data_IF_852889500586
#
_entry.id   IF_852889500586
#
_cell.length_a   1.000
_cell.length_b   1.000
_cell.length_c   1.000
_cell.angle_alpha   90.00
_cell.angle_beta   90.00
_cell.angle_gamma   90.00
#
_symmetry.space_group_name_H-M   'P 1'
#
loop_
_entity.id
_entity.type
_entity.pdbx_description
1 polymer ?
#
# COMPACT_ATOMS: atom_id res chain seq x y z
N UNK A 1 17.21 57.99 -29.69
CA UNK A 1 16.73 57.45 -28.47
C UNK A 1 15.48 56.59 -28.88
N UNK A 2 15.41 55.58 -28.76
CA UNK A 2 14.51 53.91 -28.97
C UNK A 2 14.53 53.75 -27.84
N UNK A 3 13.64 54.02 -27.09
CA UNK A 3 13.45 53.33 -25.28
C UNK A 3 12.08 52.22 -25.69
N UNK A 4 13.57 51.04 -26.03
CA UNK A 4 12.30 49.87 -26.22
C UNK A 4 11.88 49.06 -24.54
N UNK A 5 10.81 49.56 -24.46
CA UNK A 5 9.92 48.76 -23.26
C UNK A 5 10.33 47.56 -23.44
N UNK A 6 10.48 47.16 -22.16
CA UNK A 6 10.79 45.55 -21.68
C UNK A 6 9.38 45.11 -21.23
N UNK A 7 8.67 44.88 -22.41
CA UNK A 7 7.26 44.35 -22.05
C UNK A 7 7.65 42.96 -21.16
N UNK A 8 7.09 42.83 -19.77
CA UNK A 8 6.97 41.75 -18.72
C UNK A 8 6.10 40.87 -19.27
N UNK A 9 6.51 39.51 -19.64
CA UNK A 9 5.88 38.81 -20.02
C UNK A 9 5.02 38.02 -18.87
N UNK A 10 3.71 37.70 -18.72
CA UNK A 10 2.86 36.59 -17.78
C UNK A 10 3.56 35.57 -17.12
N UNK A 11 3.98 34.88 -16.29
CA UNK A 11 4.51 34.07 -15.94
C UNK A 11 4.26 32.43 -16.32
N UNK A 12 3.06 32.56 -16.92
CA UNK A 12 2.18 31.53 -17.26
C UNK A 12 2.25 31.49 -18.81
N UNK A 13 2.92 32.33 -19.69
CA UNK A 13 3.42 32.42 -20.70
C UNK A 13 4.46 31.87 -21.28
N UNK A 14 5.72 32.35 -19.68
CA UNK A 14 6.81 31.31 -20.12
C UNK A 14 6.84 30.03 -19.78
N UNK A 15 6.38 29.17 -20.56
CA UNK A 15 6.23 28.16 -19.52
C UNK A 15 7.17 27.24 -20.26
N UNK A 16 7.86 26.36 -19.16
CA UNK A 16 9.50 26.19 -18.71
C UNK A 16 9.20 24.76 -19.54
N UNK A 17 10.04 23.58 -19.92
CA UNK A 17 9.93 22.33 -19.83
C UNK A 17 8.62 22.03 -18.80
N UNK A 18 7.27 21.40 -19.48
CA UNK A 18 6.55 20.35 -18.48
C UNK A 18 7.27 19.50 -17.78
N UNK A 19 7.51 20.21 -16.75
CA UNK A 19 8.43 19.05 -15.33
C UNK A 19 7.59 18.15 -15.20
N UNK A 20 8.37 16.21 -15.55
CA UNK A 20 7.11 15.34 -15.35
C UNK A 20 7.77 15.40 -13.74
N UNK A 21 6.77 15.15 -13.16
CA UNK A 21 6.15 15.71 -12.37
C UNK A 21 4.55 15.50 -11.95
N UNK A 22 4.63 13.69 -11.49
CA UNK A 22 2.76 12.97 -12.19
C UNK A 22 1.89 13.61 -10.83
N UNK A 23 2.49 13.47 -9.40
CA UNK A 23 1.73 14.13 -8.49
C UNK A 23 1.51 16.13 -8.71
N UNK A 24 2.72 16.58 -8.03
CA UNK A 24 2.24 17.91 -8.60
C UNK A 24 2.19 18.75 -9.79
N UNK A 25 1.64 18.35 -10.80
CA UNK A 25 1.28 18.67 -12.51
C UNK A 25 -0.05 18.58 -11.63
N UNK A 26 -0.86 18.08 -11.18
CA UNK A 26 -2.54 17.85 -10.41
C UNK A 26 -3.03 18.58 -9.80
N UNK A 27 -1.89 19.38 -8.70
CA UNK A 27 -2.21 20.25 -7.90
C UNK A 27 -3.16 21.35 -7.59
N UNK A 28 -2.90 22.36 -9.09
CA UNK A 28 -3.11 23.34 -9.09
C UNK A 28 -5.07 22.98 -9.64
N UNK A 29 -5.14 22.06 -10.93
CA UNK A 29 -6.57 21.99 -11.78
C UNK A 29 -7.57 20.93 -11.73
N UNK A 30 -6.90 19.27 -11.07
CA UNK A 30 -7.31 18.23 -11.39
C UNK A 30 -7.27 17.31 -10.14
N UNK A 31 -6.92 17.48 -8.91
CA UNK A 31 -6.78 16.55 -7.80
C UNK A 31 -7.75 15.51 -7.18
N UNK A 32 -9.10 16.07 -7.70
CA UNK A 32 -10.73 15.35 -7.56
C UNK A 32 -10.33 13.75 -8.98
N UNK A 33 -9.94 14.48 -9.88
CA UNK A 33 -9.97 14.02 -11.40
C UNK A 33 -9.01 12.95 -11.02
N UNK A 34 -7.82 13.15 -10.50
CA UNK A 34 -6.48 12.39 -10.45
C UNK A 34 -7.11 11.17 -8.86
N UNK A 35 -7.86 11.69 -8.15
CA UNK A 35 -7.85 10.77 -6.99
C UNK A 35 -8.96 10.01 -7.26
N UNK A 36 -10.08 10.32 -8.15
CA UNK A 36 -11.30 9.91 -8.96
C UNK A 36 -10.14 8.48 -9.72
N UNK A 37 -9.49 8.97 -10.11
CA UNK A 37 -8.78 8.07 -11.36
C UNK A 37 -7.72 6.88 -10.47
N UNK A 38 -6.87 6.93 -9.36
CA UNK A 38 -6.03 6.31 -8.76
C UNK A 38 -7.60 5.59 -7.83
N UNK A 39 -8.37 5.97 -7.18
CA UNK A 39 -9.31 5.08 -6.63
C UNK A 39 -10.12 3.90 -7.81
N UNK A 40 -10.22 4.21 -8.98
CA UNK A 40 -10.67 3.15 -9.80
C UNK A 40 -9.80 2.60 -10.57
N UNK A 41 -8.56 2.99 -10.42
CA UNK A 41 -7.35 1.69 -10.96
C UNK A 41 -7.53 0.92 -9.61
N UNK A 42 -7.84 1.45 -8.19
CA UNK A 42 -7.44 0.45 -7.31
C UNK A 42 -8.48 -0.74 -7.08
N UNK A 43 -9.77 0.37 -7.17
CA UNK A 43 -11.14 -0.69 -7.50
C UNK A 43 -10.73 -2.03 -8.75
N UNK A 44 -10.22 -1.79 -10.08
CA UNK A 44 -9.54 -2.56 -11.12
C UNK A 44 -8.93 -3.49 -10.12
N UNK A 45 -7.40 -3.20 -9.48
CA UNK A 45 -6.73 -4.34 -9.08
C UNK A 45 -7.31 -5.33 -8.06
N UNK A 46 -8.35 -4.66 -7.27
CA UNK A 46 -9.22 -5.14 -6.64
C UNK A 46 -10.51 -6.17 -7.24
N UNK A 47 -10.73 -5.96 -7.89
CA UNK A 47 -11.78 -6.76 -8.89
C UNK A 47 -11.18 -8.18 -9.43
N UNK A 48 -9.97 -7.71 -9.91
CA UNK A 48 -8.92 -8.47 -10.39
C UNK A 48 -8.36 -9.86 -9.38
N UNK A 49 -8.18 -9.34 -7.84
CA UNK A 49 -8.25 -10.37 -7.03
C UNK A 49 -9.53 -11.11 -6.64
N UNK A 50 -10.46 -10.82 -6.91
CA UNK A 50 -11.88 -11.56 -7.03
C UNK A 50 -12.31 -13.26 -6.75
N UNK A 51 -11.19 -13.90 -8.19
CA UNK A 51 -11.34 -14.86 -8.37
C UNK A 51 -10.11 -15.63 -6.64
N UNK A 52 -9.82 -15.03 -6.27
CA UNK A 52 -8.47 -15.33 -5.64
C UNK A 52 -9.64 -15.26 -3.50
N UNK A 53 -10.38 -14.33 -3.65
CA UNK A 53 -11.01 -14.29 -2.90
C UNK A 53 -12.15 -15.16 -2.55
N UNK A 54 -12.48 -15.60 -3.58
CA UNK A 54 -13.80 -16.55 -3.91
C UNK A 54 -13.10 -18.01 -3.36
N UNK A 55 -12.31 -18.38 -3.95
CA UNK A 55 -11.10 -19.72 -3.79
C UNK A 55 -10.82 -19.74 -2.09
N UNK A 56 -9.85 -18.49 -1.83
CA UNK A 56 -9.67 -18.44 -0.36
C UNK A 56 -10.85 -18.65 0.56
N UNK A 57 -12.11 -18.19 -0.11
CA UNK A 57 -13.34 -18.37 1.12
C UNK A 57 -13.70 -20.03 1.18
N UNK A 58 -13.36 -20.48 -0.17
CA UNK A 58 -13.79 -21.78 -0.12
C UNK A 58 -13.11 -22.44 0.66
N UNK A 59 -11.69 -22.74 0.26
CA UNK A 59 -10.77 -23.19 1.14
C UNK A 59 -10.88 -23.20 2.83
N UNK A 60 -11.49 -21.76 3.10
CA UNK A 60 -11.24 -21.89 4.50
C UNK A 60 -12.47 -22.53 4.92
N UNK A 61 -13.33 -23.01 4.07
CA UNK A 61 -14.80 -23.28 4.44
C UNK A 61 -14.45 -24.60 4.59
N UNK A 62 -13.59 -25.35 3.34
CA UNK A 62 -13.20 -27.42 3.34
C UNK A 62 -12.27 -26.96 4.67
N UNK A 63 -10.89 -26.15 4.96
CA UNK A 63 -10.48 -26.58 5.95
C UNK A 63 -11.04 -26.23 7.88
N UNK A 64 -12.34 -25.41 8.03
CA UNK A 64 -13.09 -25.30 9.01
C UNK A 64 -13.58 -26.62 9.30
N UNK A 65 -14.06 -27.22 7.95
CA UNK A 65 -15.18 -28.57 7.70
C UNK A 65 -16.35 -28.22 7.07
N UNK A 66 -16.58 -26.98 6.66
CA UNK A 66 -17.95 -26.67 6.01
C UNK A 66 -17.95 -27.23 4.46
N UNK A 67 -17.46 -28.48 4.41
CA UNK A 67 -17.06 -29.25 2.65
C UNK A 67 -18.29 -28.99 1.63
N UNK A 68 -19.36 -29.21 2.32
CA UNK A 68 -20.36 -29.68 1.18
C UNK A 68 -21.39 -28.57 1.34
N UNK A 69 -21.21 -27.19 1.85
CA UNK A 69 -22.37 -26.50 1.07
C UNK A 69 -22.12 -25.64 0.11
N UNK A 70 -21.06 -25.99 -0.96
CA UNK A 70 -20.79 -25.48 -2.34
C UNK A 70 -22.68 -25.76 -3.00
N UNK A 71 -22.85 -24.68 -3.75
CA UNK A 71 -24.62 -24.54 -4.40
C UNK A 71 -23.90 -25.49 -5.65
N UNK A 72 -24.90 -26.59 -5.86
CA UNK A 72 -24.77 -27.13 -7.09
C UNK A 72 -26.29 -27.23 -7.72
N UNK A 73 -26.53 -26.89 -9.41
CA UNK A 73 -27.14 -27.13 -10.09
C UNK A 73 -27.57 -28.53 -10.83
N UNK A 74 -28.36 -29.24 -10.13
CA UNK A 74 -28.53 -30.94 -10.85
C UNK A 74 -30.12 -30.64 -11.56
N UNK A 75 -30.38 -31.47 -12.59
CA UNK A 75 -31.28 -31.38 -12.90
C UNK A 75 -32.23 -30.06 -13.20
N UNK A 76 -31.64 -29.03 -13.29
CA UNK A 76 -32.53 -27.50 -13.06
C UNK A 76 -33.22 -26.95 -11.78
N UNK A 77 -32.54 -27.97 -10.61
CA UNK A 77 -32.76 -27.67 -9.51
C UNK A 77 -31.18 -27.35 -9.00
N UNK A 78 -31.43 -25.62 -8.36
CA UNK A 78 -30.50 -25.71 -6.92
C UNK A 78 -30.47 -26.12 -5.65
N UNK A 79 -29.61 -26.86 -5.36
CA UNK A 79 -29.14 -27.09 -3.93
C UNK A 79 -27.93 -27.37 -3.10
N UNK A 80 -27.55 -27.59 -2.57
CA UNK A 80 -26.21 -27.68 -1.58
C UNK A 80 -25.73 -29.30 -2.10
N UNK A 81 -24.38 -29.12 -2.35
CA UNK A 81 -23.74 -30.71 -2.19
C UNK A 81 -23.96 -31.50 -1.40
N UNK A 82 -24.75 -30.70 0.01
CA UNK A 82 -24.97 -31.91 0.85
C UNK A 82 -26.49 -32.38 0.32
N UNK A 83 -26.88 -31.82 0.49
CA UNK A 83 -28.58 -32.02 0.23
C UNK A 83 -28.72 -33.24 -1.41
N UNK A 84 -27.82 -32.92 -2.17
CA UNK A 84 -27.81 -33.77 -3.71
C UNK A 84 -27.59 -34.50 -2.68
N UNK A 85 -26.45 -34.83 -2.20
CA UNK A 85 -25.63 -36.23 -1.77
C UNK A 85 -27.22 -37.22 -1.16
N UNK A 86 -27.36 -36.38 -0.11
CA UNK A 86 -28.52 -36.88 0.96
C UNK A 86 -29.51 -37.85 -0.07
N UNK A 87 -30.28 -36.99 -1.41
CA UNK A 87 -31.06 -37.40 -2.09
C UNK A 87 -30.68 -38.64 -2.75
N UNK A 88 -29.44 -38.75 -3.16
CA UNK A 88 -29.06 -39.95 -3.59
C UNK A 88 -28.80 -41.39 -2.57
N UNK A 89 -29.30 -40.76 -1.06
CA UNK A 89 -29.52 -41.83 -0.25
C UNK A 89 -28.14 -41.90 0.88
N UNK A 90 -27.15 -41.49 0.60
CA UNK A 90 -25.82 -40.97 1.40
C UNK A 90 -25.65 -40.30 2.25
N UNK A 91 -25.30 -40.66 3.20
CA UNK A 91 -24.40 -39.55 3.84
C UNK A 91 -23.43 -39.01 4.04
N UNK A 92 -23.10 -37.64 3.88
CA UNK A 92 -22.23 -36.32 3.53
C UNK A 92 -21.01 -36.64 4.74
N UNK A 93 -19.74 -37.62 4.61
CA UNK A 93 -18.95 -37.46 5.66
C UNK A 93 -17.72 -36.24 5.51
N UNK A 94 -17.99 -35.90 6.78
CA UNK A 94 -17.06 -34.73 7.24
C UNK A 94 -15.64 -35.60 7.62
N UNK A 95 -14.59 -35.77 7.13
CA UNK A 95 -13.39 -36.45 7.93
C UNK A 95 -12.27 -35.10 7.73
N UNK A 96 -12.20 -34.33 8.60
CA UNK A 96 -11.33 -33.02 9.00
C UNK A 96 -9.80 -33.25 8.76
N UNK A 97 -9.39 -34.14 7.87
CA UNK A 97 -7.68 -34.08 7.44
C UNK A 97 -7.14 -33.27 7.61
N UNK A 98 -8.00 -32.20 6.78
CA UNK A 98 -7.02 -30.88 6.25
C UNK A 98 -6.37 -30.50 8.02
N UNK A 99 -7.53 -29.87 8.50
CA UNK A 99 -7.55 -29.05 10.06
C UNK A 99 -6.19 -29.66 10.33
N UNK A 100 -5.79 -31.10 11.00
CA UNK A 100 -5.11 -31.74 10.99
C UNK A 100 -3.30 -31.45 10.34
N UNK A 101 -3.57 -31.87 9.29
CA UNK A 101 -2.29 -31.00 8.37
C UNK A 101 -2.14 -29.80 9.00
N UNK A 102 -2.87 -28.66 8.85
CA UNK A 102 -2.96 -27.27 9.40
C UNK A 102 -2.11 -27.08 10.71
N UNK A 103 -2.94 -27.77 11.45
CA UNK A 103 -2.27 -27.46 12.60
C UNK A 103 -0.73 -28.06 12.84
N UNK A 104 -0.80 -29.39 12.03
CA UNK A 104 0.88 -30.03 12.27
C UNK A 104 1.50 -28.88 11.65
N UNK A 105 1.36 -28.00 10.44
CA UNK A 105 2.38 -27.76 9.98
C UNK A 105 2.57 -26.16 11.11
N UNK A 106 1.81 -25.89 11.85
CA UNK A 106 1.47 -24.29 12.42
C UNK A 106 2.68 -24.75 13.63
N UNK A 107 2.68 -26.16 14.33
CA UNK A 107 3.50 -26.41 15.17
C UNK A 107 4.73 -27.03 14.97
N UNK A 108 4.87 -26.98 13.93
CA UNK A 108 6.65 -26.82 13.13
C UNK A 108 7.02 -25.64 13.00
N UNK A 109 6.00 -24.83 12.75
CA UNK A 109 6.53 -23.17 12.68
C UNK A 109 6.75 -22.80 13.56
N UNK A 110 5.79 -22.85 14.83
CA UNK A 110 6.26 -21.81 16.47
C UNK A 110 7.43 -22.92 16.86
N UNK A 111 7.86 -24.28 16.47
CA UNK A 111 9.14 -24.84 17.22
C UNK A 111 10.15 -23.96 16.22
N UNK A 112 10.22 -23.59 15.16
CA UNK A 112 11.38 -23.17 14.49
C UNK A 112 11.28 -21.53 14.29
N UNK A 113 10.28 -20.58 14.51
CA UNK A 113 10.10 -18.96 14.90
C UNK A 113 11.58 -18.89 16.03
N UNK A 114 12.62 -18.44 15.82
CA UNK A 114 13.71 -17.75 16.55
C UNK A 114 13.33 -16.20 16.48
N UNK A 115 14.04 -15.64 17.50
CA UNK A 115 13.86 -13.76 17.54
C UNK A 115 15.07 -13.63 16.42
N UNK A 116 14.68 -12.10 15.84
CA UNK A 116 15.47 -11.34 14.86
C UNK A 116 16.91 -11.10 15.83
N UNK A 117 17.49 -11.16 14.77
CA UNK A 117 19.04 -10.82 15.24
C UNK A 117 19.72 -9.78 13.42
N UNK A 118 20.26 -8.87 14.08
CA UNK A 118 20.98 -7.89 12.90
C UNK A 118 22.46 -8.08 12.87
N UNK A 119 23.12 -8.91 12.09
CA UNK A 119 24.43 -9.15 11.94
C UNK A 119 25.34 -7.99 11.11
N UNK A 120 26.00 -7.52 11.49
CA UNK A 120 26.64 -6.07 10.93
C UNK A 120 27.68 -6.79 10.00
N UNK A 121 27.74 -6.28 8.68
CA UNK A 121 28.61 -6.42 7.93
C UNK A 121 30.07 -5.79 7.71
N UNK A 122 30.32 -4.89 8.63
CA UNK A 122 31.42 -4.38 8.91
C UNK A 122 31.82 -4.40 10.32
N UNK A 123 33.29 -4.45 10.69
CA UNK A 123 33.39 -4.92 12.23
C UNK A 123 33.23 -3.63 13.51
N UNK A 124 33.23 -2.80 12.45
CA UNK A 124 33.10 -1.33 13.33
C UNK A 124 31.61 -1.06 13.55
N UNK A 125 30.55 -1.94 12.93
CA UNK A 125 29.56 -1.53 13.07
C UNK A 125 28.41 -2.62 13.97
N UNK A 126 29.37 -3.47 14.79
CA UNK A 126 28.85 -4.83 15.42
C UNK A 126 28.24 -4.28 16.43
N UNK A 127 28.72 -3.25 17.33
CA UNK A 127 27.72 -2.98 18.39
C UNK A 127 26.40 -2.16 17.95
N UNK A 128 26.32 -1.74 16.72
CA UNK A 128 25.63 -0.86 16.08
C UNK A 128 24.65 -2.32 15.90
N UNK A 129 24.88 -3.23 15.40
CA UNK A 129 24.42 -4.52 14.88
C UNK A 129 23.41 -5.20 16.15
N UNK A 130 24.02 -5.33 18.10
CA UNK A 130 23.46 -5.70 18.76
C UNK A 130 22.53 -4.55 19.51
N UNK A 131 22.58 -3.70 19.39
CA UNK A 131 22.09 -2.51 19.41
C UNK A 131 20.77 -3.09 18.79
N UNK A 132 20.71 -3.00 17.55
CA UNK A 132 19.49 -2.59 16.89
C UNK A 132 18.92 -4.55 16.97
N UNK A 133 19.64 -5.64 17.24
CA UNK A 133 18.80 -6.75 17.50
C UNK A 133 18.11 -6.56 18.80
N UNK A 134 18.64 -5.77 19.61
CA UNK A 134 17.60 -5.48 20.85
C UNK A 134 16.69 -5.08 20.92
N UNK A 135 16.61 -3.81 20.25
CA UNK A 135 15.63 -3.36 19.63
C UNK A 135 14.42 -4.01 18.63
N UNK A 136 14.41 -4.84 17.80
CA UNK A 136 14.18 -5.71 17.01
C UNK A 136 12.94 -6.70 17.69
N UNK A 137 14.08 -7.17 18.51
CA UNK A 137 13.70 -8.02 19.89
C UNK A 137 12.42 -7.78 20.55
N UNK A 138 12.35 -6.21 21.38
CA UNK A 138 11.69 -5.35 21.82
C UNK A 138 10.71 -5.59 20.84
N UNK A 139 10.48 -4.97 19.84
CA UNK A 139 9.64 -4.66 19.08
C UNK A 139 8.74 -5.53 18.65
N UNK A 140 9.59 -7.00 18.26
CA UNK A 140 8.81 -8.38 18.81
C UNK A 140 7.91 -8.96 19.81
N UNK A 141 8.29 -8.57 20.84
CA UNK A 141 7.46 -8.73 22.05
C UNK A 141 6.39 -7.74 22.14
N UNK A 142 6.65 -6.51 21.59
CA UNK A 142 5.88 -6.06 21.72
C UNK A 142 4.35 -6.03 20.39
N UNK A 143 4.58 -6.27 20.08
CA UNK A 143 3.66 -6.77 18.70
C UNK A 143 3.12 -8.07 18.87
N UNK A 144 3.75 -9.05 20.03
CA UNK A 144 3.81 -10.40 20.12
C UNK A 144 3.73 -11.06 18.90
N UNK A 145 4.82 -10.67 18.29
CA UNK A 145 4.84 -11.48 16.90
C UNK A 145 4.73 -12.69 16.92
N UNK A 146 5.13 -13.79 17.32
CA UNK A 146 5.30 -15.10 17.67
C UNK A 146 3.48 -15.85 17.38
N UNK A 147 2.45 -14.77 17.98
CA UNK A 147 1.03 -15.25 17.51
C UNK A 147 0.75 -14.51 16.12
N UNK A 148 0.97 -13.52 16.01
CA UNK A 148 1.02 -12.63 14.30
C UNK A 148 1.09 -13.88 13.75
N UNK A 149 2.56 -14.07 13.74
CA UNK A 149 3.50 -14.98 12.71
C UNK A 149 2.31 -16.23 12.49
N UNK A 150 1.73 -16.78 13.36
CA UNK A 150 1.52 -18.45 13.64
C UNK A 150 -0.18 -18.05 12.49
N UNK A 151 -0.66 -16.87 13.43
CA UNK A 151 -1.88 -16.60 12.58
C UNK A 151 -2.00 -16.73 10.99
N UNK A 152 -0.80 -15.67 10.85
CA UNK A 152 -0.22 -15.37 9.52
C UNK A 152 0.37 -16.62 8.56
N UNK A 153 0.82 -18.12 8.96
CA UNK A 153 0.68 -19.35 8.71
C UNK A 153 -0.47 -19.49 8.42
N UNK A 154 -0.89 -19.90 9.40
CA UNK A 154 -2.71 -20.46 9.15
C UNK A 154 -3.17 -19.70 8.23
N UNK A 155 -3.13 -18.49 7.87
CA UNK A 155 -3.77 -17.72 6.62
C UNK A 155 -3.31 -18.45 5.18
N UNK A 156 -1.89 -18.27 5.40
CA UNK A 156 -0.96 -18.58 4.23
C UNK A 156 -1.44 -19.60 3.67
N UNK A 157 -1.68 -21.02 4.90
CA UNK A 157 -1.62 -22.36 4.43
C UNK A 157 -2.84 -22.82 4.09
N UNK A 158 -3.81 -21.86 4.25
CA UNK A 158 -5.34 -21.61 3.84
C UNK A 158 -5.61 -21.03 2.25
N UNK A 159 -5.08 -20.12 2.52
CA UNK A 159 -5.80 -19.01 1.32
C UNK A 159 -3.99 -18.72 0.32
N UNK A 160 -2.77 -19.44 0.81
CA UNK A 160 -2.01 -19.02 -0.43
C UNK A 160 -1.70 -17.76 -0.13
N UNK A 161 -1.86 -16.51 0.37
CA UNK A 161 -1.55 -15.86 0.33
C UNK A 161 -1.82 -14.74 2.03
N UNK A 162 -0.36 -14.10 2.41
CA UNK A 162 -0.76 -13.42 3.79
C UNK A 162 0.07 -12.13 3.30
N UNK A 163 -0.72 -11.34 4.45
CA UNK A 163 -0.28 -9.61 4.81
C UNK A 163 -0.32 -9.63 5.63
N UNK A 164 0.63 -8.32 6.10
CA UNK A 164 0.69 -7.49 7.62
C UNK A 164 1.08 -6.38 7.13
N UNK A 165 0.38 -5.50 7.96
CA UNK A 165 0.49 -3.90 7.76
C UNK A 165 1.54 -3.46 8.80
N UNK A 166 2.23 -2.49 8.58
CA UNK A 166 3.66 -1.85 9.53
C UNK A 166 3.52 -0.76 9.78
N UNK A 167 3.10 -0.17 10.73
CA UNK A 167 2.70 1.35 11.01
C UNK A 167 3.52 1.83 12.10
N UNK A 168 4.42 3.05 11.90
CA UNK A 168 4.64 3.95 12.81
C UNK A 168 3.67 5.02 13.61
N UNK A 169 3.31 4.82 14.70
CA UNK A 169 2.45 5.83 15.25
C UNK A 169 2.12 5.74 16.71
N UNK A 170 1.17 6.21 17.34
CA UNK A 170 1.12 6.08 19.12
C UNK A 170 -0.31 5.27 18.94
N UNK A 171 -0.01 4.20 19.97
CA UNK A 171 -1.10 3.31 20.39
C UNK A 171 -0.69 2.99 21.67
N UNK A 172 -2.28 3.05 22.52
CA UNK A 172 -1.75 2.48 23.98
C UNK A 172 -0.70 3.35 24.85
N UNK A 173 -0.73 4.51 24.46
CA UNK A 173 0.23 5.38 25.24
C UNK A 173 1.91 4.97 24.76
N UNK A 174 2.31 4.76 24.00
CA UNK A 174 3.07 4.02 23.49
C UNK A 174 3.36 4.53 21.48
N UNK A 175 4.95 5.44 21.47
CA UNK A 175 5.06 5.61 20.03
C UNK A 175 6.20 4.53 19.84
N UNK A 176 5.71 3.66 18.70
CA UNK A 176 6.56 2.23 18.12
C UNK A 176 5.95 2.09 17.13
N UNK A 177 6.48 1.07 16.04
CA UNK A 177 6.26 0.46 14.90
C UNK A 177 5.27 -0.80 15.49
N UNK A 178 4.19 -0.56 14.66
CA UNK A 178 3.08 -1.90 15.11
C UNK A 178 2.95 -2.25 14.24
N UNK A 179 2.42 -3.47 14.26
CA UNK A 179 2.26 -4.95 13.23
C UNK A 179 1.12 -5.38 13.45
N UNK A 180 -0.23 -4.91 12.48
CA UNK A 180 -1.26 -5.93 12.57
C UNK A 180 -1.55 -6.89 11.16
N UNK A 181 -2.28 -8.04 11.01
CA UNK A 181 -3.01 -8.54 10.25
C UNK A 181 -3.33 -7.86 9.24
N UNK A 182 -3.84 -8.01 7.99
CA UNK A 182 -4.90 -7.52 6.93
C UNK A 182 -5.22 -8.34 6.40
N UNK A 183 -6.69 -8.31 6.39
CA UNK A 183 -7.83 -9.26 5.92
C UNK A 183 -7.56 -9.33 4.46
N UNK A 184 -7.07 -10.46 3.69
CA UNK A 184 -7.11 -10.64 2.29
C UNK A 184 -8.24 -10.43 1.30
N UNK A 185 -9.20 -9.88 1.93
CA UNK A 185 -10.37 -9.88 1.23
C UNK A 185 -11.08 -8.30 1.13
N UNK A 186 -9.73 -7.65 2.14
CA UNK A 186 -10.03 -6.44 2.14
C UNK A 186 -8.55 -5.57 1.33
N UNK A 187 -7.43 -6.33 1.04
CA UNK A 187 -6.59 -6.27 0.29
C UNK A 187 -6.44 -6.39 -1.20
N UNK A 188 -5.77 -5.39 -2.23
CA UNK A 188 -5.18 -5.66 -3.56
C UNK A 188 -4.05 -5.42 -3.69
N UNK A 189 -3.47 -5.47 -4.72
CA UNK A 189 -2.02 -5.36 -5.65
C UNK A 189 -2.36 -5.29 -7.16
N UNK A 190 -1.44 -5.26 -7.75
CA UNK A 190 -1.27 -5.06 -8.87
C UNK A 190 -1.14 -6.47 -9.87
N UNK A 191 -2.57 -6.68 -10.37
CA UNK A 191 -2.68 -7.94 -10.98
C UNK A 191 -1.32 -7.93 -12.22
N UNK A 192 -0.39 -7.34 -12.14
CA UNK A 192 0.28 -8.01 -13.50
C UNK A 192 1.72 -8.35 -12.71
N UNK A 193 1.94 -8.12 -11.54
CA UNK A 193 3.52 -8.60 -10.41
C UNK A 193 3.39 -9.85 -10.86
N UNK A 194 4.69 -11.00 -10.73
CA UNK A 194 5.25 -11.52 -11.10
C UNK A 194 6.63 -11.85 -9.86
N UNK A 195 7.18 -10.89 -9.79
CA UNK A 195 8.52 -10.74 -8.35
C UNK A 195 7.52 -11.15 -7.71
N UNK A 196 7.50 -12.53 -6.52
CA UNK A 196 7.59 -12.89 -5.45
C UNK A 196 8.19 -11.94 -4.21
N UNK A 197 9.11 -10.89 -4.38
CA UNK A 197 9.73 -10.09 -3.36
C UNK A 197 8.82 -8.81 -3.70
N UNK A 198 7.83 -8.58 -4.87
CA UNK A 198 6.78 -7.09 -5.05
C UNK A 198 7.61 -5.90 -5.32
N UNK A 199 8.65 -5.84 -6.30
CA UNK A 199 9.58 -4.97 -6.65
C UNK A 199 8.92 -4.43 -8.16
N UNK A 200 8.06 -5.38 -8.51
CA UNK A 200 7.57 -4.71 -9.84
C UNK A 200 5.85 -4.08 -9.56
N UNK A 201 5.99 -4.78 -8.12
CA UNK A 201 4.52 -4.12 -7.60
C UNK A 201 4.44 -2.32 -7.94
N UNK A 202 3.34 -2.21 -8.74
CA UNK A 202 3.46 -0.59 -9.36
C UNK A 202 1.77 0.23 -8.21
N UNK A 203 0.91 -0.93 -7.81
CA UNK A 203 -0.30 -0.49 -6.86
C UNK A 203 -0.17 -1.12 -5.75
N UNK A 204 -0.79 -0.83 -4.32
CA UNK A 204 -0.95 -2.09 -3.44
C UNK A 204 -1.92 -1.17 -2.64
N UNK A 205 -2.69 -2.20 -2.08
CA UNK A 205 -3.55 -1.48 -0.78
C UNK A 205 -4.47 -1.97 -0.30
N UNK A 206 -5.07 -1.55 0.88
CA UNK A 206 -5.93 -1.98 1.77
C UNK A 206 -7.37 -1.00 1.83
N UNK A 207 -8.62 -1.56 1.57
CA UNK A 207 -9.71 -0.79 2.33
C UNK A 207 -9.99 -1.07 4.12
N UNK A 208 -10.11 -0.36 4.17
CA UNK A 208 -10.76 -0.36 6.26
C UNK A 208 -11.96 0.84 6.07
N UNK A 209 -12.71 -0.51 7.09
CA UNK A 209 -13.82 0.35 7.57
C UNK A 209 -13.68 0.33 9.20
N UNK A 210 -13.55 1.75 9.33
CA UNK A 210 -13.37 2.27 10.41
C UNK A 210 -15.13 2.66 10.95
N UNK A 211 -14.73 3.16 12.13
CA UNK A 211 -15.99 4.07 13.18
C UNK A 211 -15.85 5.83 12.46
N UNK A 212 -16.57 6.46 12.84
CA UNK A 212 -16.43 7.94 12.24
C UNK A 212 -15.57 8.38 13.75
N UNK A 213 -15.50 8.06 14.70
CA UNK A 213 -14.60 8.91 15.49
C UNK A 213 -12.95 8.84 15.25
N UNK A 214 -12.85 7.51 14.69
CA UNK A 214 -11.57 7.12 13.99
C UNK A 214 -11.25 7.75 12.95
N UNK A 215 -12.20 7.81 11.88
CA UNK A 215 -12.17 8.84 11.00
C UNK A 215 -11.79 10.39 11.63
N UNK A 216 -12.47 10.58 12.23
CA UNK A 216 -11.92 12.38 12.80
C UNK A 216 -10.32 12.08 13.53
N UNK A 217 -10.32 11.39 14.31
CA UNK A 217 -8.98 11.23 15.19
C UNK A 217 -7.89 11.36 14.14
N UNK A 218 -7.76 10.38 12.69
CA UNK A 218 -6.75 10.00 11.61
C UNK A 218 -6.79 11.60 10.74
N UNK A 219 -8.10 11.80 10.33
CA UNK A 219 -8.51 12.66 9.06
C UNK A 219 -8.68 14.22 9.58
N UNK A 220 -9.21 14.55 10.35
CA UNK A 220 -9.76 15.58 10.84
C UNK A 220 -8.44 16.30 11.89
N UNK A 221 -8.11 17.40 11.50
CA UNK A 221 -7.29 18.43 12.43
C UNK A 221 -8.02 20.08 12.87
N UNK A 222 -9.34 20.10 12.34
CA UNK A 222 -9.91 21.17 12.74
C UNK A 222 -11.70 20.62 12.52
N UNK A 223 -12.45 21.26 13.83
CA UNK A 223 -14.04 20.94 13.49
C UNK A 223 -14.82 21.20 12.36
N UNK A 224 -14.36 22.01 11.54
CA UNK A 224 -14.83 22.28 10.05
C UNK A 224 -14.64 20.91 8.91
N UNK A 225 -13.39 20.31 9.41
CA UNK A 225 -12.82 18.91 9.08
C UNK A 225 -13.87 17.72 9.01
N UNK A 226 -13.96 18.39 10.51
CA UNK A 226 -14.73 16.85 11.09
C UNK A 226 -16.51 17.27 10.24
N UNK A 227 -17.20 17.81 10.06
CA UNK A 227 -18.32 18.51 9.64
C UNK A 227 -18.14 17.75 7.98
N UNK A 228 -17.19 18.11 7.46
CA UNK A 228 -16.90 18.00 6.18
C UNK A 228 -17.00 16.61 5.81
N UNK A 229 -16.23 15.68 6.43
CA UNK A 229 -16.26 14.47 6.34
C UNK A 229 -17.29 14.11 6.97
N UNK A 230 -18.41 14.14 7.77
CA UNK A 230 -19.26 13.70 8.49
C UNK A 230 -20.65 13.74 7.29
N UNK A 231 -20.53 15.00 6.48
CA UNK A 231 -21.44 14.82 5.40
C UNK A 231 -20.67 13.93 3.87
N UNK A 232 -19.54 13.64 3.47
CA UNK A 232 -18.92 13.03 3.02
C UNK A 232 -19.50 11.63 3.21
N UNK A 233 -19.09 11.03 4.63
CA UNK A 233 -19.73 9.71 5.20
C UNK A 233 -21.22 9.43 4.71
N UNK A 234 -22.00 10.45 5.02
CA UNK A 234 -23.18 10.54 5.23
C UNK A 234 -23.79 10.34 4.29
N UNK A 235 -23.10 10.34 3.01
CA UNK A 235 -23.54 9.02 1.86
C UNK A 235 -22.89 7.81 1.54
N UNK A 236 -21.68 7.58 1.58
CA UNK A 236 -20.79 6.75 1.44
C UNK A 236 -21.18 5.43 2.63
N UNK A 237 -22.23 6.08 3.25
CA UNK A 237 -22.93 4.65 4.06
C UNK A 237 -24.17 4.34 3.41
N UNK A 238 -24.97 5.23 2.34
CA UNK A 238 -25.86 4.87 1.87
C UNK A 238 -25.57 3.57 0.68
N UNK A 239 -26.05 2.60 0.38
CA UNK A 239 -25.56 1.21 -0.50
C UNK A 239 -26.23 1.83 -1.87
N UNK A 240 -27.69 2.35 -2.15
CA UNK A 240 -28.25 2.94 -2.67
C UNK A 240 -27.76 3.80 -3.37
N UNK A 241 -27.35 5.01 -2.54
CA UNK A 241 -26.24 6.46 -3.00
C UNK A 241 -25.51 6.37 -4.31
N UNK A 242 -24.47 5.07 -3.33
CA UNK A 242 -23.14 4.60 -3.83
C UNK A 242 -23.34 4.06 -4.95
N UNK A 243 -24.68 3.20 -4.98
CA UNK A 243 -24.65 2.38 -6.19
C UNK A 243 -25.36 3.32 -7.14
N UNK A 244 -26.27 4.00 -7.43
CA UNK A 244 -26.90 5.10 -8.13
C UNK A 244 -25.18 5.64 -8.61
N UNK A 245 -24.96 6.40 -7.91
CA UNK A 245 -23.38 7.49 -8.12
C UNK A 245 -22.12 6.18 -9.46
N UNK A 246 -22.37 5.08 -8.88
CA UNK A 246 -21.41 4.50 -9.67
C UNK A 246 -21.98 3.53 -10.94
N UNK A 247 -23.17 4.10 -11.01
CA UNK A 247 -24.59 2.98 -12.20
C UNK A 247 -24.04 3.36 -13.11
N UNK A 248 -22.85 3.88 -14.00
CA UNK A 248 -22.27 4.05 -15.00
C UNK A 248 -21.29 2.88 -15.25
N UNK A 249 -20.67 2.40 -14.42
CA UNK A 249 -19.85 1.69 -14.11
C UNK A 249 -20.36 -0.31 -13.47
N UNK A 250 -20.92 -0.63 -14.82
CA UNK A 250 -21.87 -1.64 -14.68
C UNK A 250 -20.71 -2.91 -13.85
N UNK A 251 -21.42 -3.50 -12.78
CA UNK A 251 -20.92 -4.75 -12.83
C UNK A 251 -21.85 -5.64 -13.54
N UNK A 252 -21.84 -6.70 -14.58
CA UNK A 252 -22.39 -7.71 -14.88
C UNK A 252 -22.51 -8.71 -13.59
N UNK A 253 -23.63 -8.58 -13.14
CA UNK A 253 -23.72 -9.62 -11.94
C UNK A 253 -24.22 -9.70 -10.70
N UNK A 254 -24.97 -9.46 -10.36
CA UNK A 254 -25.84 -9.06 -8.63
C UNK A 254 -24.39 -9.85 -8.19
N UNK A 255 -24.53 -8.60 -6.52
CA UNK A 255 -23.88 -8.97 -5.38
C UNK A 255 -24.62 -9.76 -4.74
N UNK A 256 -23.98 -10.87 -4.04
CA UNK A 256 -24.21 -11.20 -2.82
C UNK A 256 -23.99 -10.46 -2.17
N UNK A 257 -25.03 -10.67 -1.11
CA UNK A 257 -24.77 -9.59 0.41
C UNK A 257 -23.98 -10.22 1.23
N UNK A 258 -23.31 -11.61 0.45
CA UNK A 258 -21.85 -11.77 1.64
C UNK A 258 -20.93 -11.70 1.00
N UNK A 259 -20.91 -11.12 -0.24
CA UNK A 259 -19.58 -10.80 -0.92
C UNK A 259 -18.82 -9.41 -0.79
N UNK A 260 -17.95 -8.85 -0.38
CA UNK A 260 -17.49 -7.80 -0.34
C UNK A 260 -17.88 -7.28 -1.05
N UNK A 261 -18.00 -5.54 -1.33
CA UNK A 261 -17.71 -4.62 -2.42
C UNK A 261 -16.89 -3.69 -2.09
N UNK A 262 -15.98 -3.05 -3.60
CA UNK A 262 -14.93 -2.27 -2.89
C UNK A 262 -15.61 -0.83 -2.59
N UNK A 263 -16.52 -0.54 -3.04
CA UNK A 263 -17.32 0.96 -2.41
C UNK A 263 -18.05 1.16 -1.18
N UNK A 264 -18.63 0.01 -0.87
CA UNK A 264 -19.77 -0.37 0.10
C UNK A 264 -19.51 -1.12 1.01
N UNK A 265 -19.74 -0.64 2.71
CA UNK A 265 -19.00 -1.39 3.62
C UNK A 265 -20.06 -2.57 3.76
N UNK A 266 -19.88 -3.67 4.56
CA UNK A 266 -21.13 -4.24 5.03
C UNK A 266 -22.16 -3.94 6.14
N UNK A 267 -21.27 -2.74 7.17
CA UNK A 267 -21.64 -2.41 7.88
C UNK A 267 -22.07 -1.09 7.67
N UNK A 268 -23.18 -0.17 7.60
CA UNK A 268 -23.55 0.63 7.33
C UNK A 268 -23.27 1.83 8.11
N UNK A 269 -22.25 1.85 9.42
CA UNK A 269 -22.55 2.54 10.61
C UNK A 269 -20.71 2.48 10.17
N UNK A 270 -20.19 1.66 9.44
CA UNK A 270 -18.91 2.15 8.90
C UNK A 270 -18.41 2.79 8.22
N UNK A 271 -17.46 3.72 8.11
CA UNK A 271 -16.82 4.51 7.01
C UNK A 271 -15.63 3.96 6.47
N UNK A 272 -16.10 3.78 5.06
CA UNK A 272 -15.18 3.37 4.21
C UNK A 272 -13.94 4.00 3.54
N UNK A 273 -12.72 3.62 3.77
CA UNK A 273 -11.80 4.49 3.50
C UNK A 273 -10.62 3.48 2.60
N UNK A 274 -9.99 3.65 1.74
CA UNK A 274 -9.41 3.17 0.72
C UNK A 274 -7.80 3.58 1.02
N UNK A 275 -7.08 3.16 1.36
CA UNK A 275 -5.71 3.07 1.38
C UNK A 275 -4.96 2.55 0.37
N UNK A 276 -4.05 3.76 -0.42
CA UNK A 276 -3.64 3.58 -2.00
C UNK A 276 -2.19 3.62 -1.82
N UNK A 277 -1.05 2.83 -1.53
CA UNK A 277 0.20 3.16 -1.95
C UNK A 277 0.57 3.14 -3.74
N UNK A 278 0.77 4.05 -4.23
CA UNK A 278 1.23 3.66 -6.06
C UNK A 278 2.05 4.43 -6.33
N UNK A 279 3.46 4.33 -6.98
CA UNK A 279 4.12 3.76 -7.29
C UNK A 279 4.69 5.52 -8.62
N UNK A 280 4.83 6.70 -8.12
CA UNK A 280 4.77 8.02 -9.28
C UNK A 280 5.90 8.27 -9.20
N UNK A 281 5.75 8.94 -10.24
CA UNK A 281 7.14 8.94 -11.20
C UNK A 281 7.40 10.72 -11.32
N UNK A 282 8.95 11.47 -10.93
CA UNK A 282 9.47 12.68 -11.17
C UNK A 282 10.47 12.70 -11.41
N UNK A 283 10.76 13.96 -11.92
CA UNK A 283 12.40 14.72 -12.43
C UNK A 283 13.45 14.45 -10.88
N UNK A 284 14.39 14.18 -11.15
CA UNK A 284 15.39 14.42 -10.25
C UNK A 284 16.92 14.10 -10.57
N UNK A 285 18.03 14.62 -9.84
CA UNK A 285 19.15 14.20 -10.41
C UNK A 285 19.93 13.13 -9.46
N UNK A 286 20.32 12.20 -10.33
CA UNK A 286 21.38 10.89 -9.34
C UNK A 286 22.83 11.90 -8.94
N UNK A 287 23.25 12.20 -8.11
CA UNK A 287 24.60 12.85 -7.93
C UNK A 287 25.19 11.77 -7.15
N UNK A 288 27.05 11.84 -8.00
CA UNK A 288 27.78 10.96 -7.35
C UNK A 288 28.64 11.95 -6.50
N UNK A 289 29.18 11.97 -5.49
CA UNK A 289 30.13 12.77 -4.99
C UNK A 289 31.60 11.97 -4.87
N UNK A 290 32.52 12.14 -5.48
CA UNK A 290 33.97 11.19 -5.90
C UNK A 290 34.97 11.15 -4.59
N UNK A 291 33.94 12.45 -3.92
CA UNK A 291 35.36 13.03 -2.41
C UNK A 291 35.09 12.38 -1.36
N UNK A 292 33.42 11.89 -1.29
CA UNK A 292 33.07 10.72 0.07
C UNK A 292 32.75 9.62 -0.84
N UNK A 293 32.76 9.28 -1.69
CA UNK A 293 31.93 8.12 -2.41
C UNK A 293 30.49 8.18 -1.78
N UNK A 294 29.78 9.20 -2.07
CA UNK A 294 27.87 9.11 -1.78
C UNK A 294 28.04 8.94 -3.06
N UNK A 295 26.72 8.66 -3.18
CA UNK A 295 25.93 8.24 -4.37
C UNK A 295 24.41 8.63 -3.56
N UNK A 296 23.59 9.82 -4.07
CA UNK A 296 22.23 10.36 -3.38
C UNK A 296 21.75 10.98 -4.52
N UNK A 297 20.10 11.06 -4.01
CA UNK A 297 19.48 11.90 -5.35
C UNK A 297 18.61 13.37 -4.73
N UNK A 298 18.79 14.30 -5.75
CA UNK A 298 18.31 15.78 -5.19
C UNK A 298 17.17 15.74 -6.07
N UNK A 299 16.32 17.15 -5.25
CA UNK A 299 15.22 17.51 -6.36
C UNK A 299 15.58 18.49 -7.52
N UNK A 300 15.05 18.64 -8.74
CA UNK A 300 15.32 19.08 -9.77
C UNK A 300 15.62 20.59 -9.21
N UNK A 301 15.29 21.22 -8.23
CA UNK A 301 15.17 22.69 -7.65
C UNK A 301 16.84 22.98 -6.81
N UNK A 302 16.84 21.57 -6.33
CA UNK A 302 18.25 22.16 -5.70
C UNK A 302 19.52 21.84 -6.09
N UNK A 303 19.50 21.24 -7.83
CA UNK A 303 20.86 21.36 -8.24
C UNK A 303 21.54 22.77 -8.32
N UNK A 304 21.40 23.62 -8.34
CA UNK A 304 21.93 24.88 -8.46
C UNK A 304 22.77 25.25 -6.82
N UNK A 305 21.88 24.66 -5.98
CA UNK A 305 22.63 24.95 -4.88
C UNK A 305 23.61 23.83 -4.35
N UNK A 306 22.93 22.68 -4.69
CA UNK A 306 23.57 21.31 -3.72
C UNK A 306 24.88 20.71 -4.59
N UNK A 307 24.67 21.25 -5.87
CA UNK A 307 25.67 20.60 -6.84
C UNK A 307 26.59 21.93 -7.64
N UNK A 308 25.95 22.95 -8.30
CA UNK A 308 27.23 24.00 -9.42
C UNK A 308 27.49 24.68 -8.00
N UNK A 309 26.87 25.02 -6.32
CA UNK A 309 27.62 25.96 -5.56
C UNK A 309 28.89 24.95 -5.34
N UNK A 310 28.37 23.91 -4.50
CA UNK A 310 29.51 23.11 -3.99
C UNK A 310 30.53 22.93 -4.91
N UNK A 311 30.69 22.63 -6.40
CA UNK A 311 31.94 22.02 -7.17
C UNK A 311 32.46 23.73 -7.68
N UNK A 312 31.66 24.80 -7.62
CA UNK A 312 32.54 26.79 -7.42
C UNK A 312 32.81 26.74 -6.53
N UNK A 313 32.71 26.03 -5.19
CA UNK A 313 33.92 26.42 -4.02
C UNK A 313 34.76 25.07 -4.30
N UNK A 314 34.94 24.44 -4.45
CA UNK A 314 35.91 23.07 -4.48
C UNK A 314 36.53 23.48 -5.45
N UNK A 315 36.58 24.10 -6.49
CA UNK A 315 37.56 25.07 -7.40
C UNK A 315 37.97 26.03 -6.62
N UNK A 316 37.42 26.73 -6.23
CA UNK A 316 38.27 28.09 -5.80
C UNK A 316 39.26 27.62 -4.61
N UNK A 317 38.69 26.46 -3.72
CA UNK A 317 39.60 25.76 -2.70
C UNK A 317 40.64 25.04 -3.70
N UNK A 318 40.30 24.33 -4.42
CA UNK A 318 41.85 23.96 -5.25
C UNK A 318 42.65 24.50 -5.91
N UNK A 319 41.85 25.44 -6.56
CA UNK A 319 43.03 27.01 -6.44
C UNK A 319 43.98 27.41 -6.12
N UNK A 320 43.41 28.18 -4.52
CA UNK A 320 44.60 27.92 -3.15
C UNK A 320 45.11 26.78 -2.50
N UNK A 321 44.59 25.86 -3.27
CA UNK A 321 45.92 24.56 -3.16
C UNK A 321 46.81 24.18 -4.03
N UNK A 322 46.74 24.60 -5.07
CA UNK A 322 47.43 24.63 -6.46
C UNK A 322 47.54 22.94 -6.77
N UNK A 323 46.05 22.71 -6.52
CA UNK A 323 45.31 21.59 -7.14
C UNK A 323 45.10 21.59 -8.69
N UNK A 324 45.39 21.32 -10.16
CA UNK A 324 45.12 20.81 -11.50
C UNK A 324 43.26 20.63 -11.39
N UNK A 325 42.89 21.34 -12.13
CA UNK A 325 41.43 21.83 -12.36
C UNK A 325 40.66 20.48 -12.33
N UNK A 326 41.96 19.25 -13.27
CA UNK A 326 41.11 18.03 -13.42
C UNK A 326 41.51 17.08 -12.73
N UNK A 327 42.58 17.34 -11.31
CA UNK A 327 42.05 16.47 -10.31
C UNK A 327 40.94 16.70 -9.17
N UNK A 328 40.41 18.07 -9.31
CA UNK A 328 39.46 18.12 -8.50
C UNK A 328 38.16 17.25 -8.33
N UNK A 329 38.05 16.99 -7.55
CA UNK A 329 36.78 15.71 -7.45
C UNK A 329 35.32 16.63 -7.01
N UNK A 330 34.97 16.56 -8.09
CA UNK A 330 33.98 17.70 -8.45
C UNK A 330 32.34 16.85 -8.77
N UNK A 331 31.56 16.62 -7.90
CA UNK A 331 29.90 16.48 -7.98
C UNK A 331 29.45 16.15 -9.39
N UNK A 332 29.54 15.15 -9.62
CA UNK A 332 28.81 14.57 -10.88
C UNK A 332 27.27 14.02 -10.93
N UNK A 333 26.22 15.14 -11.51
CA UNK A 333 25.21 14.45 -11.60
C UNK A 333 24.54 14.21 -13.07
N UNK A 334 23.45 13.28 -12.59
CA UNK A 334 22.40 12.76 -13.80
C UNK A 334 21.31 13.10 -14.06
N UNK A 335 20.49 13.95 -14.46
CA UNK A 335 19.34 13.96 -14.51
C UNK A 335 18.34 12.51 -15.19
N UNK A 336 17.35 12.00 -14.61
CA UNK A 336 16.92 10.87 -14.27
C UNK A 336 15.49 10.93 -14.14
N UNK A 337 14.88 9.98 -14.34
CA UNK A 337 13.02 10.03 -13.83
C UNK A 337 13.41 9.06 -13.21
N UNK A 338 12.82 9.10 -11.80
CA UNK A 338 12.71 8.78 -10.38
C UNK A 338 11.28 7.84 -10.04
N UNK A 339 11.30 6.77 -10.07
CA UNK A 339 9.82 6.35 -9.20
C UNK A 339 10.29 6.28 -7.63
N UNK A 340 9.09 7.00 -6.73
CA UNK A 340 9.11 7.01 -5.85
C UNK A 340 7.35 6.12 -5.17
N UNK A 341 7.45 5.63 -3.83
CA UNK A 341 5.97 6.18 -3.38
C UNK A 341 5.00 6.67 -3.05
N UNK A 342 4.16 6.97 -3.36
CA UNK A 342 3.08 8.26 -2.61
C UNK A 342 1.70 7.34 -2.69
N UNK A 343 0.94 7.48 -1.06
CA UNK A 343 -0.01 7.16 -0.50
C UNK A 343 -1.27 8.32 -0.51
N UNK A 344 -2.57 7.31 -0.33
CA UNK A 344 -3.87 8.09 -0.44
C UNK A 344 -4.50 7.44 0.30
N UNK A 345 -5.70 8.35 0.77
CA UNK A 345 -6.53 7.78 1.89
C UNK A 345 -7.65 8.39 0.90
N UNK A 346 -8.53 7.67 0.71
CA UNK A 346 -9.66 8.10 -0.33
C UNK A 346 -11.02 7.22 -0.05
N UNK A 347 -12.07 8.33 0.25
CA UNK A 347 -13.48 7.96 0.69
C UNK A 347 -13.82 7.58 -1.07
N UNK A 348 -14.98 6.89 -0.60
CA UNK A 348 -15.53 6.08 -1.76
C UNK A 348 -16.20 6.82 -2.86
N UNK A 349 -15.85 8.20 -3.05
CA UNK A 349 -16.01 9.22 -3.89
C UNK A 349 -15.09 9.74 -4.46
N UNK A 350 -14.04 9.56 -3.68
CA UNK A 350 -12.72 10.13 -4.17
C UNK A 350 -11.88 11.32 -3.36
N UNK A 351 -13.15 11.44 -2.47
CA UNK A 351 -12.27 12.55 -1.60
C UNK A 351 -11.44 12.27 -0.47
#
# INVERSE_FOLDING_TARGET
MNTYTKKLRRLSQVGGQKKIDSVGATKHHGEYDRAMGVLLEARRSWDAMSRFRKDRERCKRYTYGDQWKDVVNVDGKTMTEEKYIMEQGSVPLKNNLIRRLVRNVLGAYLKQTKEPVCVARDRDEQRLGETMSTILQYNMQLNSMTEIGARSMEEFVISGLTVQHKSYGVREGRLDCWTRIVNPSMFFLDSNSQDVRGWDVSIVGEIHDIDLQTLFREFAGSRDECERLREIYRYARDGEYVSQYFSDFPDFGYSDARTYDFFTGRDPRRCRVIEVWRKETKERYLCHDPNNGEVYKIETEDYGKMVEAVNRERMVMAAEQGIPEEDVPLIEATWFVDDYWYFYYLSPFGH
#
